data_IF_862060864605
#
_entry.id   IF_862060864605
#
_cell.length_a   1.000
_cell.length_b   1.000
_cell.length_c   1.000
_cell.angle_alpha   90.00
_cell.angle_beta   90.00
_cell.angle_gamma   90.00
#
_symmetry.space_group_name_H-M   'P 1'
#
loop_
_entity.id
_entity.type
_entity.pdbx_description
1 polymer ?
#
# COMPACT_ATOMS: atom_id res chain seq x y z
N UNK A 1 14.35 24.10 34.67
CA UNK A 1 13.29 23.32 34.36
C UNK A 1 13.53 21.89 33.17
N UNK A 2 13.36 20.85 33.86
CA UNK A 2 14.08 19.69 33.15
C UNK A 2 12.98 18.88 32.40
N UNK A 3 13.71 18.50 31.40
CA UNK A 3 12.72 18.52 29.96
C UNK A 3 13.21 17.16 29.46
N UNK A 4 11.77 16.13 29.38
CA UNK A 4 12.06 14.36 28.77
C UNK A 4 11.17 14.48 27.67
N UNK A 5 12.05 13.61 26.59
CA UNK A 5 10.86 13.07 26.05
C UNK A 5 11.14 11.50 25.47
N UNK A 6 9.72 11.21 25.13
CA UNK A 6 9.64 9.88 24.97
C UNK A 6 9.05 9.50 23.70
N UNK A 7 9.13 8.03 23.02
CA UNK A 7 8.85 8.62 21.29
C UNK A 7 8.45 6.87 21.82
N UNK A 8 6.49 6.51 20.87
CA UNK A 8 6.14 5.30 20.51
C UNK A 8 5.17 5.37 19.85
N UNK A 9 4.55 4.18 19.47
CA UNK A 9 3.54 4.07 18.54
C UNK A 9 2.13 4.24 19.55
N UNK A 10 2.19 3.70 20.76
CA UNK A 10 0.99 3.61 21.77
C UNK A 10 -0.28 3.61 20.75
N UNK A 11 -0.81 2.34 20.51
CA UNK A 11 -1.59 1.81 19.77
C UNK A 11 -1.92 0.65 20.94
N UNK A 12 -3.46 1.45 20.90
CA UNK A 12 -4.38 1.22 21.71
C UNK A 12 -4.00 1.21 23.12
N UNK A 13 -4.46 2.65 23.41
CA UNK A 13 -2.93 3.18 24.74
C UNK A 13 -3.61 1.94 26.15
N UNK A 14 -3.11 1.88 26.92
CA UNK A 14 -3.17 0.45 28.15
C UNK A 14 -2.10 0.93 29.14
N UNK A 15 -2.52 0.51 30.22
CA UNK A 15 -1.97 0.66 31.78
C UNK A 15 -0.11 0.48 31.48
N UNK A 16 -0.04 -0.48 30.08
CA UNK A 16 1.48 -0.56 30.23
C UNK A 16 2.42 0.68 29.26
N UNK A 17 1.61 1.57 28.74
CA UNK A 17 1.58 2.62 28.25
C UNK A 17 2.05 3.70 29.14
N UNK A 18 0.95 3.83 30.14
CA UNK A 18 0.33 4.87 31.12
C UNK A 18 1.73 4.77 32.15
N UNK A 19 2.23 3.49 32.17
CA UNK A 19 3.72 3.46 33.53
C UNK A 19 4.44 3.53 32.84
N UNK A 20 4.78 3.38 31.74
CA UNK A 20 6.34 4.25 31.20
C UNK A 20 5.77 5.47 31.31
N UNK A 21 5.05 6.28 31.13
CA UNK A 21 4.97 7.57 30.62
C UNK A 21 5.27 7.96 31.98
N UNK A 22 4.32 7.56 32.93
CA UNK A 22 4.35 8.35 34.39
C UNK A 22 6.02 8.08 34.68
N UNK A 23 6.91 6.81 34.34
CA UNK A 23 7.84 7.05 34.67
C UNK A 23 9.08 7.87 34.32
N UNK A 24 8.81 8.31 32.52
CA UNK A 24 9.51 9.00 32.00
C UNK A 24 9.14 10.14 33.07
N UNK A 25 7.74 10.85 32.98
CA UNK A 25 7.65 12.49 33.68
C UNK A 25 8.27 12.21 35.05
N UNK A 26 8.18 11.19 35.67
CA UNK A 26 9.36 11.11 37.20
C UNK A 26 10.81 11.65 37.03
N UNK A 27 11.30 11.37 36.11
CA UNK A 27 12.36 12.36 35.71
C UNK A 27 13.02 13.36 35.71
N UNK A 28 11.88 14.37 35.31
CA UNK A 28 11.52 15.67 35.71
C UNK A 28 10.43 16.36 35.73
N UNK A 29 10.74 17.67 35.01
CA UNK A 29 9.42 18.52 35.22
C UNK A 29 8.83 18.75 33.68
N UNK A 30 9.13 18.55 32.62
CA UNK A 30 8.27 18.64 31.84
C UNK A 30 8.66 17.30 30.76
N UNK A 31 7.34 16.89 30.15
CA UNK A 31 7.09 15.25 29.37
C UNK A 31 7.00 15.67 28.33
N UNK A 32 7.76 15.78 26.98
CA UNK A 32 7.12 15.30 25.46
C UNK A 32 7.02 14.00 25.00
N UNK A 33 6.21 13.41 24.54
CA UNK A 33 5.61 12.53 23.91
C UNK A 33 5.48 12.12 22.68
N UNK A 34 6.48 11.62 21.71
CA UNK A 34 6.67 11.43 20.32
C UNK A 34 5.56 10.58 20.06
N UNK A 35 4.53 10.52 18.94
CA UNK A 35 3.30 9.99 18.65
C UNK A 35 4.08 9.40 17.73
N UNK A 36 4.67 8.41 17.09
CA UNK A 36 4.58 7.93 15.53
C UNK A 36 3.88 7.85 14.60
N UNK A 37 3.84 8.46 13.33
CA UNK A 37 3.32 8.20 12.43
C UNK A 37 2.54 6.86 11.65
N UNK A 38 1.45 6.40 11.07
CA UNK A 38 0.94 4.99 10.60
C UNK A 38 2.29 4.57 9.33
N UNK A 39 2.75 5.80 8.53
CA UNK A 39 3.85 5.38 7.51
C UNK A 39 4.86 5.25 8.41
N UNK A 40 5.32 5.55 9.14
CA UNK A 40 6.96 5.78 9.88
C UNK A 40 6.85 4.10 10.97
N UNK A 41 5.59 4.11 11.26
CA UNK A 41 5.49 2.93 11.70
C UNK A 41 5.50 1.04 11.02
N UNK A 42 4.83 1.95 9.81
CA UNK A 42 4.96 0.71 8.50
C UNK A 42 6.65 0.65 7.86
N UNK A 43 7.22 1.78 7.96
CA UNK A 43 8.85 1.48 7.09
C UNK A 43 9.41 0.92 8.50
N UNK A 44 9.03 0.78 9.65
CA UNK A 44 9.34 0.15 10.57
C UNK A 44 9.22 -1.26 10.61
N UNK A 45 7.95 -1.92 9.91
CA UNK A 45 7.94 -3.31 9.82
C UNK A 45 6.32 -4.10 10.83
N UNK A 46 6.17 -2.20 11.23
CA UNK A 46 4.67 -2.04 12.53
C UNK A 46 3.54 -2.07 11.31
N UNK A 47 3.48 -3.42 10.85
CA UNK A 47 2.19 -3.11 9.76
C UNK A 47 0.67 -3.42 10.72
N UNK A 48 1.23 -4.14 12.28
CA UNK A 48 -0.84 -4.24 12.79
C UNK A 48 -0.73 -3.14 13.56
N UNK A 49 -0.55 -1.87 13.64
CA UNK A 49 -1.07 -1.01 14.09
C UNK A 49 -2.41 -0.33 13.68
N UNK A 50 -3.36 -0.54 14.63
CA UNK A 50 -4.72 -0.61 14.47
C UNK A 50 -5.44 1.11 14.55
N UNK A 51 -5.03 1.53 15.52
CA UNK A 51 -5.45 3.04 15.46
C UNK A 51 -4.96 4.00 15.11
N UNK A 52 -5.90 4.98 14.02
CA UNK A 52 -4.95 5.93 13.70
C UNK A 52 -4.24 7.13 14.60
N UNK A 53 -3.11 7.70 13.73
CA UNK A 53 -2.10 8.36 14.18
C UNK A 53 -2.94 9.34 15.33
N UNK A 54 -3.61 10.14 14.76
CA UNK A 54 -4.95 11.69 15.20
C UNK A 54 -5.70 11.34 16.29
N UNK A 55 -6.09 9.46 16.42
CA UNK A 55 -6.37 9.24 17.47
C UNK A 55 -5.79 8.61 18.93
N UNK A 56 -4.48 8.59 18.57
CA UNK A 56 -3.10 7.84 19.39
C UNK A 56 -2.65 8.88 19.98
N UNK A 57 -2.45 10.42 19.32
CA UNK A 57 -2.03 11.30 19.59
C UNK A 57 -3.51 12.27 20.52
N UNK A 58 -4.68 11.57 20.00
CA UNK A 58 -5.64 12.31 21.27
C UNK A 58 -5.73 11.92 22.02
N UNK A 59 -5.16 10.32 22.66
CA UNK A 59 -5.46 9.67 23.71
C UNK A 59 -4.75 9.67 24.75
N UNK A 60 -2.88 10.31 24.10
CA UNK A 60 -1.81 10.79 24.75
C UNK A 60 -2.59 12.18 25.46
N UNK A 61 -2.65 13.23 24.32
CA UNK A 61 -2.64 14.83 24.93
C UNK A 61 -4.05 14.62 25.95
N UNK A 62 -4.68 13.88 26.21
CA UNK A 62 -5.60 13.74 27.60
C UNK A 62 -5.22 13.18 28.98
N UNK A 63 -4.20 12.30 28.95
CA UNK A 63 -3.33 12.80 29.84
C UNK A 63 -2.98 13.73 30.66
N UNK A 64 -3.32 13.86 31.91
CA UNK A 64 -3.39 15.21 32.64
C UNK A 64 -1.52 15.48 32.84
N UNK A 65 -0.90 14.43 32.81
CA UNK A 65 0.51 14.62 33.32
C UNK A 65 1.48 14.81 31.97
N UNK A 66 1.02 14.79 30.94
CA UNK A 66 1.60 14.72 29.31
C UNK A 66 1.93 15.99 29.14
N UNK A 67 2.75 17.07 29.02
CA UNK A 67 2.68 18.26 29.12
C UNK A 67 2.47 19.02 27.16
N UNK A 68 3.08 18.27 26.32
CA UNK A 68 3.28 18.38 24.82
C UNK A 68 3.29 17.05 24.32
N UNK A 69 2.84 17.08 23.15
CA UNK A 69 2.35 15.82 22.40
C UNK A 69 3.29 16.36 20.82
N UNK A 70 3.47 15.16 20.13
CA UNK A 70 4.36 15.81 18.58
C UNK A 70 4.22 14.77 18.25
N UNK A 71 4.10 14.61 16.53
CA UNK A 71 4.37 13.20 15.97
C UNK A 71 5.52 12.84 15.15
N UNK A 72 6.04 11.98 15.19
CA UNK A 72 7.30 11.34 14.51
C UNK A 72 7.30 11.14 13.22
N UNK A 73 7.46 11.42 11.92
CA UNK A 73 7.20 10.83 10.89
C UNK A 73 8.51 10.59 10.30
N UNK A 74 10.00 10.55 10.46
CA UNK A 74 10.96 9.84 10.38
C UNK A 74 11.96 9.89 10.77
N UNK A 75 13.20 9.29 11.01
CA UNK A 75 14.00 8.79 11.66
C UNK A 75 14.77 9.29 12.27
N UNK A 76 15.69 10.62 11.62
CA UNK A 76 16.27 11.91 12.10
C UNK A 76 15.15 12.61 13.09
N UNK A 77 14.29 12.79 12.89
CA UNK A 77 13.26 13.71 13.93
C UNK A 77 13.49 13.67 15.46
N UNK A 78 14.11 12.55 15.47
CA UNK A 78 14.26 12.77 17.35
C UNK A 78 15.49 13.59 17.53
N UNK A 79 16.93 13.56 16.74
CA UNK A 79 17.93 14.80 16.98
C UNK A 79 17.36 16.28 16.90
N UNK A 80 16.49 15.97 15.63
CA UNK A 80 15.85 17.83 15.83
C UNK A 80 15.50 18.17 16.69
N UNK A 81 13.77 17.66 17.02
CA UNK A 81 13.17 17.34 18.47
C UNK A 81 14.09 17.99 19.80
N UNK A 82 15.24 16.90 19.93
CA UNK A 82 16.05 17.04 20.95
C UNK A 82 16.41 18.85 21.31
N UNK A 83 17.37 18.90 20.18
CA UNK A 83 18.07 20.88 19.96
C UNK A 83 16.65 21.09 19.85
N UNK A 84 15.72 21.17 19.22
CA UNK A 84 13.95 21.89 18.91
C UNK A 84 13.47 22.21 20.60
N UNK A 85 13.45 21.45 21.61
CA UNK A 85 13.14 21.57 22.63
C UNK A 85 13.81 21.92 23.86
N UNK A 86 15.13 22.08 23.77
CA UNK A 86 16.44 21.34 24.69
C UNK A 86 15.86 20.56 25.96
N UNK A 87 16.26 19.48 25.36
CA UNK A 87 16.10 17.97 26.03
C UNK A 87 16.54 17.47 26.94
N UNK A 88 16.45 17.36 28.03
CA UNK A 88 17.75 17.04 29.08
C UNK A 88 17.60 15.64 29.24
N UNK A 89 16.77 14.51 28.97
CA UNK A 89 16.56 13.23 28.97
C UNK A 89 15.61 12.48 28.26
N UNK A 90 16.31 11.70 27.11
CA UNK A 90 15.25 11.19 26.01
C UNK A 90 15.01 9.79 27.25
N UNK A 91 14.18 9.44 27.41
CA UNK A 91 13.22 8.14 28.36
C UNK A 91 12.94 7.11 27.57
N UNK A 92 13.02 5.74 27.36
CA UNK A 92 12.65 4.80 26.18
C UNK A 92 12.06 3.53 27.54
N UNK A 93 11.75 2.30 26.83
CA UNK A 93 11.69 0.89 27.37
C UNK A 93 13.28 0.22 27.50
N UNK A 94 13.26 -0.63 28.26
CA UNK A 94 14.64 -1.63 28.39
C UNK A 94 14.74 -2.77 27.36
N UNK A 95 13.39 -2.67 26.71
CA UNK A 95 13.40 -3.29 25.40
C UNK A 95 13.93 -2.87 23.99
N UNK A 96 15.08 -1.72 24.09
CA UNK A 96 15.71 -1.02 23.55
C UNK A 96 16.46 -0.75 23.80
N UNK A 97 17.10 -1.36 24.70
CA UNK A 97 18.55 -1.40 25.37
C UNK A 97 20.01 -1.11 24.50
N UNK A 98 20.56 -0.17 24.35
CA UNK A 98 21.74 -0.04 23.39
C UNK A 98 21.09 0.41 22.13
N UNK A 99 20.20 0.62 21.29
CA UNK A 99 19.77 1.01 20.54
C UNK A 99 19.87 2.65 20.21
N UNK A 100 19.41 3.17 21.13
CA UNK A 100 19.46 4.66 21.26
C UNK A 100 20.58 5.44 22.23
N UNK A 101 21.52 4.45 22.18
CA UNK A 101 23.14 5.10 22.82
C UNK A 101 23.49 6.02 21.91
N UNK A 102 23.48 6.25 20.78
CA UNK A 102 23.95 7.22 19.93
C UNK A 102 23.50 8.57 20.00
N UNK A 103 22.30 8.88 20.73
CA UNK A 103 21.25 9.69 21.21
C UNK A 103 22.53 10.37 22.38
N UNK A 104 23.20 9.78 23.37
CA UNK A 104 23.83 10.01 24.46
C UNK A 104 25.09 11.34 23.98
N UNK A 105 25.14 11.71 22.18
CA UNK A 105 25.70 12.73 22.31
C UNK A 105 25.35 14.23 21.98
N UNK A 106 23.76 14.17 22.24
CA UNK A 106 22.70 15.34 22.23
C UNK A 106 21.82 15.44 23.81
N UNK A 107 21.61 14.02 24.48
CA UNK A 107 20.98 14.14 25.74
C UNK A 107 21.59 12.78 26.91
N UNK A 108 20.57 13.05 27.80
CA UNK A 108 21.16 11.87 28.59
C UNK A 108 19.88 10.76 28.03
N UNK A 109 20.67 9.32 27.69
CA UNK A 109 19.60 8.12 27.27
C UNK A 109 19.26 7.52 28.75
N UNK A 110 17.68 7.10 28.86
CA UNK A 110 17.38 6.91 29.81
C UNK A 110 16.42 5.19 29.87
N UNK A 111 17.05 4.11 30.18
CA UNK A 111 16.13 3.03 29.75
C UNK A 111 15.45 2.25 30.45
N UNK A 112 14.02 2.39 30.90
CA UNK A 112 12.53 2.34 31.50
C UNK A 112 12.09 1.02 31.57
N UNK A 113 12.77 0.05 33.41
CA UNK A 113 11.78 -1.17 32.91
C UNK A 113 10.18 -1.20 32.53
N UNK A 114 9.73 -1.93 31.84
CA UNK A 114 8.44 -2.50 30.87
C UNK A 114 7.84 -2.74 32.00
N UNK A 115 6.33 -2.89 31.93
CA UNK A 115 5.04 -3.53 32.11
C UNK A 115 5.36 -4.94 31.71
N UNK A 116 5.37 -5.98 32.26
CA UNK A 116 5.13 -7.43 31.77
C UNK A 116 3.47 -7.64 31.91
N UNK A 117 3.31 -8.80 31.47
CA UNK A 117 2.02 -9.20 30.75
C UNK A 117 1.51 -8.50 29.69
N UNK A 118 1.00 -7.36 29.59
CA UNK A 118 0.02 -6.57 28.99
C UNK A 118 1.21 -5.87 27.18
N UNK A 119 0.06 -6.28 26.23
CA UNK A 119 0.81 -5.67 24.78
C UNK A 119 -0.27 -5.55 24.25
N UNK A 120 -0.43 -4.63 23.26
CA UNK A 120 -0.86 -3.99 22.12
C UNK A 120 -1.41 -5.44 21.10
N UNK A 121 -0.17 -6.24 20.90
CA UNK A 121 -0.58 -7.66 20.54
C UNK A 121 -1.80 -8.22 20.91
N UNK A 122 -1.21 -8.87 21.88
CA UNK A 122 -2.61 -9.46 22.85
C UNK A 122 -4.12 -8.98 22.62
N UNK A 123 -4.30 -7.36 23.28
CA UNK A 123 -5.46 -6.39 22.84
C UNK A 123 -6.09 -6.92 21.82
N UNK A 124 -4.96 -6.62 20.83
CA UNK A 124 -5.55 -7.10 19.03
C UNK A 124 -6.40 -8.22 18.99
N UNK A 125 -5.49 -9.32 19.83
CA UNK A 125 -6.70 -10.69 19.52
C UNK A 125 -7.93 -10.50 19.74
N UNK A 126 -7.50 -9.78 21.18
CA UNK A 126 -8.73 -9.90 21.64
C UNK A 126 -9.93 -9.02 21.49
N UNK A 127 -9.34 -8.13 21.09
CA UNK A 127 -10.74 -7.65 20.11
C UNK A 127 -11.21 -7.63 18.75
N UNK A 128 -10.16 -8.07 17.94
CA UNK A 128 -10.61 -8.76 16.90
C UNK A 128 -10.67 -9.67 16.64
N UNK A 129 -11.55 -10.11 15.93
CA UNK A 129 -11.72 -11.32 15.15
C UNK A 129 -10.98 -11.50 14.25
N UNK A 130 -10.69 -12.87 13.82
CA UNK A 130 -9.63 -13.62 12.67
C UNK A 130 -10.38 -13.50 11.29
N UNK A 131 -10.02 -12.60 10.47
CA UNK A 131 -10.71 -13.07 9.38
C UNK A 131 -9.82 -14.18 8.66
N UNK A 132 -11.32 -15.01 7.97
CA UNK A 132 -10.83 -16.10 7.31
C UNK A 132 -10.76 -15.80 6.06
N UNK A 133 -9.81 -15.60 5.38
CA UNK A 133 -9.91 -15.34 3.74
C UNK A 133 -9.71 -16.29 3.17
N UNK A 134 -10.04 -16.45 1.50
CA UNK A 134 -10.43 -17.17 1.02
C UNK A 134 -9.51 -16.79 -0.56
N UNK A 135 -8.70 -17.53 -1.28
CA UNK A 135 -8.26 -17.79 -2.15
C UNK A 135 -8.60 -17.97 -3.87
N UNK A 136 -8.91 -17.04 -4.48
CA UNK A 136 -9.28 -17.41 -6.07
C UNK A 136 -8.44 -17.27 -7.17
N UNK A 137 -8.03 -18.28 -7.29
CA UNK A 137 -7.17 -18.33 -8.46
C UNK A 137 -5.95 -19.32 -8.13
N UNK A 138 -4.99 -19.46 -8.82
CA UNK A 138 -3.43 -20.30 -8.78
C UNK A 138 -2.81 -19.06 -9.97
N UNK A 139 -3.02 -18.12 -9.60
CA UNK A 139 -2.14 -17.25 -9.98
C UNK A 139 -0.98 -16.86 -9.91
N UNK A 140 0.24 -16.27 -10.55
CA UNK A 140 1.69 -16.30 -10.31
C UNK A 140 1.74 -16.13 -9.01
N UNK A 141 1.21 -14.63 -8.13
CA UNK A 141 1.23 -14.02 -6.94
C UNK A 141 0.71 -14.94 -5.74
N UNK A 142 -0.16 -15.47 -6.33
CA UNK A 142 -0.77 -16.59 -5.19
C UNK A 142 -0.43 -17.12 -4.45
N UNK A 143 0.89 -17.71 -3.93
CA UNK A 143 2.06 -18.57 -3.41
C UNK A 143 2.31 -17.28 -2.59
N UNK A 144 3.35 -16.64 -3.03
CA UNK A 144 3.80 -15.04 -2.38
C UNK A 144 2.22 -14.22 -1.21
N UNK A 145 1.60 -14.34 -2.06
CA UNK A 145 0.51 -13.83 -1.32
C UNK A 145 0.55 -14.45 0.48
N UNK A 146 0.21 -15.98 0.10
CA UNK A 146 0.42 -17.10 0.93
C UNK A 146 1.05 -17.00 2.21
N UNK A 147 2.56 -16.71 1.34
CA UNK A 147 3.20 -16.76 2.31
C UNK A 147 3.00 -15.26 3.20
N UNK A 148 2.56 -14.73 2.60
CA UNK A 148 3.31 -12.94 3.32
C UNK A 148 1.91 -12.67 4.42
N UNK A 149 0.87 -13.33 3.49
CA UNK A 149 -0.18 -12.92 4.90
C UNK A 149 -0.16 -13.79 6.12
N UNK A 150 0.71 -14.70 6.23
CA UNK A 150 1.54 -15.32 7.84
C UNK A 150 1.66 -14.20 8.55
N UNK A 151 2.07 -13.65 8.00
CA UNK A 151 3.67 -12.31 8.99
C UNK A 151 2.38 -11.19 8.93
N UNK A 152 0.67 -10.95 8.80
CA UNK A 152 -0.16 -10.10 8.64
C UNK A 152 -1.13 -10.63 10.05
N UNK A 153 -1.02 -9.65 10.79
CA UNK A 153 -2.12 -9.93 12.32
C UNK A 153 -3.73 -10.32 11.83
N UNK A 154 -4.18 -11.07 12.55
CA UNK A 154 -5.95 -11.48 12.88
C UNK A 154 -6.23 -11.54 11.49
N UNK A 155 -5.55 -11.96 10.14
CA UNK A 155 -5.62 -12.52 8.67
C UNK A 155 -5.18 -13.95 8.58
N UNK A 156 -6.17 -15.02 8.78
CA UNK A 156 -5.89 -16.30 8.44
C UNK A 156 -6.65 -16.93 6.92
N UNK A 157 -5.61 -17.52 6.33
CA UNK A 157 -6.10 -18.14 5.05
C UNK A 157 -6.53 -19.34 5.10
N UNK A 158 -7.78 -19.83 4.56
CA UNK A 158 -8.52 -20.84 4.87
C UNK A 158 -8.63 -21.98 4.11
N UNK A 159 -9.08 -21.46 2.50
CA UNK A 159 -9.57 -22.26 1.27
C UNK A 159 -9.01 -21.52 0.23
N UNK A 160 -8.92 -22.50 -0.91
CA UNK A 160 -8.56 -22.01 -2.07
C UNK A 160 -9.40 -22.64 -3.23
N UNK A 161 -9.97 -21.75 -4.36
CA UNK A 161 -10.91 -22.08 -5.45
C UNK A 161 -9.92 -22.13 -6.99
N UNK A 162 -10.01 -22.77 -7.87
CA UNK A 162 -9.75 -21.90 -9.08
C UNK A 162 -11.07 -23.18 -9.62
N UNK A 163 -11.14 -22.89 -11.12
CA UNK A 163 -11.83 -24.01 -11.92
C UNK A 163 -11.45 -25.52 -12.29
N UNK A 164 -10.10 -25.53 -12.65
CA UNK A 164 -9.36 -26.47 -12.71
C UNK A 164 -9.45 -27.40 -11.27
N UNK A 165 -10.07 -28.39 -11.15
CA UNK A 165 -9.89 -29.31 -10.16
C UNK A 165 -8.79 -29.96 -9.72
N UNK A 166 -8.22 -30.67 -11.32
CA UNK A 166 -6.79 -31.34 -11.37
C UNK A 166 -5.47 -30.12 -10.35
N UNK A 167 -5.77 -29.14 -11.07
CA UNK A 167 -4.66 -28.31 -10.51
C UNK A 167 -5.18 -27.68 -8.40
N UNK A 168 -6.10 -27.65 -8.72
CA UNK A 168 -6.93 -27.31 -7.31
C UNK A 168 -6.03 -29.01 -6.09
N UNK A 169 -6.47 -29.65 -6.82
CA UNK A 169 -5.97 -30.93 -6.01
C UNK A 169 -4.09 -30.96 -5.93
N UNK A 170 -3.62 -30.91 -6.85
CA UNK A 170 -1.99 -30.70 -7.06
C UNK A 170 -1.97 -29.63 -6.15
N UNK A 171 -2.63 -28.58 -6.06
CA UNK A 171 -2.38 -27.01 -5.20
C UNK A 171 -2.23 -27.83 -3.81
N UNK A 172 -2.91 -27.88 -3.38
CA UNK A 172 -3.79 -28.27 -2.11
C UNK A 172 -2.87 -29.61 -1.17
N UNK A 173 -2.37 -30.47 -2.02
CA UNK A 173 -1.46 -31.63 -1.77
C UNK A 173 0.19 -31.09 -1.54
N UNK A 174 0.59 -30.14 -2.04
CA UNK A 174 2.01 -29.96 -2.41
C UNK A 174 2.12 -28.35 -1.22
N UNK A 175 1.04 -27.71 -0.73
CA UNK A 175 1.05 -27.22 -0.01
C UNK A 175 0.35 -26.95 1.41
N UNK A 176 1.18 -26.89 2.42
CA UNK A 176 0.97 -26.75 3.84
C UNK A 176 0.02 -26.20 4.73
N UNK A 177 -0.57 -24.82 3.95
CA UNK A 177 -1.32 -23.80 4.55
C UNK A 177 -2.66 -23.80 4.41
N UNK A 178 -2.71 -24.67 3.32
CA UNK A 178 -4.40 -24.52 2.36
C UNK A 178 -4.42 -26.08 2.10
N UNK A 179 -5.17 -26.46 2.91
CA UNK A 179 -5.61 -28.29 2.89
C UNK A 179 -7.03 -28.29 2.15
N UNK A 180 -8.00 -27.77 2.33
CA UNK A 180 -9.65 -27.15 1.66
C UNK A 180 -9.24 -26.57 0.07
N UNK A 181 -9.51 -27.35 -0.67
CA UNK A 181 -9.55 -27.21 -2.01
C UNK A 181 -11.06 -27.09 -2.87
N UNK A 182 -11.44 -25.97 -3.58
CA UNK A 182 -12.66 -25.98 -4.20
C UNK A 182 -12.83 -25.72 -5.38
N UNK A 183 -13.50 -26.57 -6.26
CA UNK A 183 -13.76 -26.66 -8.40
C UNK A 183 -14.80 -25.42 -7.88
N UNK A 184 -16.13 -25.46 -7.41
CA UNK A 184 -17.24 -24.69 -7.20
C UNK A 184 -17.00 -23.52 -6.67
N UNK A 185 -17.53 -22.08 -7.41
CA UNK A 185 -17.22 -21.18 -6.70
C UNK A 185 -18.26 -20.64 -5.62
N UNK A 186 -19.22 -21.03 -5.51
CA UNK A 186 -20.65 -20.83 -4.95
C UNK A 186 -20.59 -21.62 -3.50
N UNK A 187 -19.94 -22.68 -3.36
CA UNK A 187 -19.70 -23.88 -2.12
C UNK A 187 -18.26 -22.82 -2.01
N UNK A 188 -17.37 -22.42 -2.62
CA UNK A 188 -16.33 -22.08 -1.90
C UNK A 188 -16.55 -20.69 -0.94
N UNK A 189 -17.50 -19.86 -1.38
CA UNK A 189 -18.17 -18.74 -0.92
C UNK A 189 -18.99 -18.96 0.82
N UNK A 190 -18.47 -20.19 0.84
CA UNK A 190 -20.01 -20.32 2.27
C UNK A 190 -19.72 -19.60 3.36
N UNK A 191 -20.88 -19.71 4.56
CA UNK A 191 -20.00 -18.80 5.48
C UNK A 191 -18.74 -18.48 6.31
N UNK A 192 -18.03 -19.91 5.87
CA UNK A 192 -16.47 -20.21 6.70
C UNK A 192 -15.37 -19.59 6.11
N UNK A 193 -15.65 -18.64 5.32
CA UNK A 193 -14.59 -17.07 4.66
C UNK A 193 -15.73 -16.07 4.84
N UNK A 194 -14.65 -14.59 4.93
CA UNK A 194 -15.24 -13.68 5.30
C UNK A 194 -14.92 -12.39 3.78
N UNK A 195 -13.94 -13.16 3.45
CA UNK A 195 -12.80 -12.00 2.70
C UNK A 195 -12.28 -12.98 1.50
N UNK A 196 -12.25 -12.40 0.17
CA UNK A 196 -11.63 -13.35 -0.68
C UNK A 196 -10.52 -12.33 -1.18
N UNK A 197 -9.33 -12.97 -1.55
CA UNK A 197 -8.16 -12.85 -2.37
C UNK A 197 -8.05 -13.20 -4.05
N UNK A 198 -8.70 -12.58 -5.10
CA UNK A 198 -8.62 -12.88 -6.53
C UNK A 198 -7.68 -12.50 -7.48
N UNK A 199 -7.20 -13.64 -7.80
CA UNK A 199 -5.49 -13.59 -8.37
C UNK A 199 -6.04 -14.33 -10.06
N UNK A 200 -6.76 -13.90 -10.50
CA UNK A 200 -6.91 -15.10 -11.78
C UNK A 200 -6.74 -14.26 -13.08
N UNK A 201 -7.30 -14.80 -14.17
CA UNK A 201 -7.13 -14.01 -15.74
C UNK A 201 -8.42 -12.90 -15.39
N UNK A 202 -7.76 -12.09 -16.00
CA UNK A 202 -8.91 -10.55 -16.05
C UNK A 202 -10.17 -10.59 -16.31
N UNK A 203 -10.67 -11.24 -17.33
CA UNK A 203 -11.86 -11.68 -17.72
C UNK A 203 -12.34 -12.28 -16.96
N UNK A 204 -12.26 -12.68 -15.96
CA UNK A 204 -12.83 -13.72 -14.55
C UNK A 204 -12.94 -12.50 -13.75
N UNK A 205 -12.56 -11.57 -13.41
CA UNK A 205 -12.62 -10.74 -12.47
C UNK A 205 -13.95 -10.05 -12.39
N UNK A 206 -14.79 -9.32 -13.51
CA UNK A 206 -16.00 -8.68 -12.86
C UNK A 206 -16.84 -9.64 -12.09
N UNK A 207 -17.28 -11.15 -12.90
CA UNK A 207 -17.65 -11.96 -12.41
C UNK A 207 -17.55 -12.59 -10.80
N UNK A 208 -16.39 -13.24 -10.50
CA UNK A 208 -16.25 -13.81 -9.29
C UNK A 208 -15.66 -12.58 -8.15
N UNK A 209 -15.52 -11.06 -8.68
CA UNK A 209 -15.73 -10.18 -7.14
C UNK A 209 -17.58 -9.69 -7.44
N UNK A 210 -18.00 -9.71 -8.28
CA UNK A 210 -19.78 -9.60 -8.44
C UNK A 210 -20.29 -10.50 -6.92
N UNK A 211 -19.60 -11.93 -7.51
CA UNK A 211 -20.63 -12.73 -6.99
C UNK A 211 -19.91 -13.05 -5.42
N UNK A 212 -18.81 -12.58 -5.02
CA UNK A 212 -17.99 -12.62 -3.78
C UNK A 212 -18.73 -11.53 -3.41
N UNK A 213 -19.12 -10.17 -3.54
CA UNK A 213 -19.97 -9.01 -2.80
C UNK A 213 -21.35 -9.20 -2.77
N UNK A 214 -22.01 -10.08 -4.10
CA UNK A 214 -23.31 -10.35 -3.43
C UNK A 214 -23.42 -11.30 -2.06
N UNK A 215 -22.86 -12.59 -1.88
CA UNK A 215 -22.25 -13.50 -1.40
C UNK A 215 -22.20 -12.88 0.33
N UNK A 216 -21.79 -11.56 0.63
CA UNK A 216 -21.57 -10.66 1.43
C UNK A 216 -19.96 -10.78 1.95
N UNK A 217 -18.86 -10.96 1.44
CA UNK A 217 -17.39 -10.82 1.41
C UNK A 217 -17.02 -9.43 1.31
N UNK A 218 -15.98 -9.57 1.68
CA UNK A 218 -15.02 -8.71 1.38
C UNK A 218 -14.09 -9.00 0.10
N UNK A 219 -13.92 -7.61 -0.85
CA UNK A 219 -13.10 -8.48 -2.11
C UNK A 219 -11.65 -7.37 -2.33
N UNK A 220 -10.08 -8.54 -1.95
CA UNK A 220 -9.20 -7.99 -2.62
C UNK A 220 -9.01 -8.25 -3.81
N UNK A 221 -8.60 -7.69 -5.25
CA UNK A 221 -8.60 -8.13 -6.66
C UNK A 221 -7.11 -7.62 -7.14
N UNK A 222 -6.16 -8.59 -7.38
CA UNK A 222 -5.60 -7.99 -8.58
C UNK A 222 -5.86 -6.97 -9.99
N UNK A 223 -5.05 -6.57 -10.16
CA UNK A 223 -5.51 -5.24 -10.91
C UNK A 223 -5.34 -5.36 -12.30
N UNK A 224 -6.21 -5.10 -13.62
CA UNK A 224 -7.48 -4.16 -13.58
C UNK A 224 -8.64 -5.20 -12.61
N UNK A 225 -9.19 -4.12 -11.86
CA UNK A 225 -10.62 -4.86 -11.54
C UNK A 225 -11.52 -5.76 -12.35
N UNK A 226 -11.73 -4.89 -13.66
CA UNK A 226 -12.18 -5.40 -14.76
C UNK A 226 -11.71 -4.36 -15.83
N UNK A 227 -12.29 -4.54 -17.10
CA UNK A 227 -11.47 -4.63 -18.35
C UNK A 227 -12.80 -3.73 -19.41
N UNK A 228 -14.04 -3.15 -18.44
CA UNK A 228 -15.20 -2.14 -18.59
C UNK A 228 -15.70 -1.40 -17.94
N UNK A 229 -16.07 -0.24 -18.22
CA UNK A 229 -16.55 0.97 -17.75
C UNK A 229 -17.59 0.60 -16.57
N UNK A 230 -18.72 0.55 -17.74
CA UNK A 230 -20.12 -0.40 -16.81
C UNK A 230 -19.81 -1.19 -15.77
N UNK A 231 -19.20 -2.16 -15.77
CA UNK A 231 -18.57 -3.26 -14.80
C UNK A 231 -18.28 -2.68 -13.34
N UNK A 232 -16.86 -1.73 -13.78
CA UNK A 232 -16.31 -0.72 -12.64
C UNK A 232 -17.75 -0.09 -11.95
N UNK A 233 -18.32 0.68 -12.59
CA UNK A 233 -18.96 1.43 -11.73
C UNK A 233 -20.10 0.54 -10.94
N UNK A 234 -20.89 -0.41 -11.32
CA UNK A 234 -21.90 -1.73 -10.92
C UNK A 234 -21.35 -2.39 -9.80
N UNK A 235 -19.69 -2.62 -9.84
CA UNK A 235 -19.02 -3.39 -8.90
C UNK A 235 -19.04 -2.02 -7.48
N UNK A 236 -18.03 -0.92 -7.72
CA UNK A 236 -18.07 -0.08 -6.58
C UNK A 236 -19.88 0.43 -6.27
N UNK A 237 -20.35 0.19 -6.97
CA UNK A 237 -21.91 0.86 -6.24
C UNK A 237 -22.37 -0.58 -5.00
N UNK A 238 -22.18 -1.84 -5.50
CA UNK A 238 -22.65 -2.97 -5.25
C UNK A 238 -21.35 -3.23 -3.81
N UNK A 239 -20.50 -2.82 -3.89
CA UNK A 239 -19.85 -2.97 -2.77
C UNK A 239 -19.91 -2.04 -1.71
N UNK A 240 -20.29 -0.87 -1.75
CA UNK A 240 -21.19 0.14 -1.16
C UNK A 240 -22.08 -0.08 -0.74
N UNK A 241 -23.22 -0.72 -1.44
CA UNK A 241 -24.22 -1.16 -1.16
C UNK A 241 -24.34 -2.47 0.13
N UNK A 242 -23.52 -3.79 -0.10
CA UNK A 242 -23.28 -4.89 0.93
C UNK A 242 -22.27 -4.18 1.92
N UNK A 243 -22.46 -2.90 1.83
CA UNK A 243 -21.09 -2.53 2.85
C UNK A 243 -20.14 -3.15 3.12
N UNK A 244 -19.31 -4.39 1.99
CA UNK A 244 -18.11 -4.85 2.10
C UNK A 244 -17.05 -3.62 1.60
N UNK A 245 -15.82 -4.57 1.68
CA UNK A 245 -14.52 -3.29 1.44
C UNK A 245 -14.11 -3.98 -0.39
N UNK A 246 -14.30 -3.33 -1.67
CA UNK A 246 -13.69 -3.80 -2.39
C UNK A 246 -12.64 -2.33 -2.92
N UNK A 247 -10.85 -3.47 -2.78
CA UNK A 247 -10.16 -2.89 -3.30
C UNK A 247 -9.11 -3.32 -4.25
N UNK A 248 -8.37 -2.83 -5.18
CA UNK A 248 -7.20 -3.05 -5.82
C UNK A 248 -6.29 -3.36 -5.13
N UNK A 249 -5.52 -4.69 -5.58
CA UNK A 249 -4.37 -5.17 -5.17
C UNK A 249 -3.11 -4.75 -6.16
N UNK A 250 -2.70 -3.54 -6.03
CA UNK A 250 -1.29 -2.52 -6.58
C UNK A 250 -0.64 -2.16 -5.38
N UNK A 251 -0.10 -3.24 -5.09
CA UNK A 251 0.86 -3.12 -3.90
C UNK A 251 2.07 -2.48 -3.75
N UNK A 252 2.31 -1.45 -4.83
CA UNK A 252 2.98 -0.11 -5.03
C UNK A 252 2.16 1.03 -4.24
N UNK A 253 1.14 1.13 -3.98
CA UNK A 253 0.41 2.07 -2.99
C UNK A 253 0.46 2.26 -1.71
N UNK A 254 0.69 1.29 -1.15
CA UNK A 254 0.73 0.62 0.38
C UNK A 254 2.33 0.54 0.50
N UNK A 255 2.97 0.80 -0.53
CA UNK A 255 4.43 1.17 0.53
C UNK A 255 5.15 2.21 1.00
N UNK A 256 6.41 1.67 1.79
CA UNK A 256 6.52 3.12 2.81
C UNK A 256 6.86 4.24 2.48
N UNK A 257 8.06 3.89 1.13
CA UNK A 257 8.63 5.00 0.39
C UNK A 257 7.98 5.75 -0.70
N UNK A 258 6.90 5.06 -1.02
CA UNK A 258 6.20 5.70 -2.20
C UNK A 258 5.15 6.48 -1.32
N UNK A 259 4.69 6.30 -0.55
CA UNK A 259 3.44 7.21 0.45
C UNK A 259 4.68 8.38 1.23
N UNK A 260 5.51 8.07 1.51
CA UNK A 260 6.73 8.71 1.52
C UNK A 260 6.79 9.72 0.67
N UNK A 261 7.25 9.75 -0.55
CA UNK A 261 7.41 10.35 -1.81
C UNK A 261 6.32 11.63 -1.86
N UNK A 262 4.56 10.69 -1.90
CA UNK A 262 3.51 11.47 -2.02
C UNK A 262 3.59 12.32 -0.93
N UNK A 263 4.10 12.55 0.25
CA UNK A 263 4.09 13.36 1.31
C UNK A 263 4.93 14.79 0.70
N UNK A 264 6.03 14.35 0.30
CA UNK A 264 7.00 15.01 -0.17
C UNK A 264 6.54 16.08 -0.95
N UNK A 265 6.47 15.29 -1.83
CA UNK A 265 5.34 16.23 -3.67
C UNK A 265 4.61 17.00 -2.83
N UNK A 266 3.72 17.03 -1.89
CA UNK A 266 2.43 17.80 -1.22
C UNK A 266 2.85 18.60 -0.80
N UNK A 267 3.98 18.45 -0.27
CA UNK A 267 5.18 19.99 0.38
C UNK A 267 5.37 20.74 -0.50
N UNK A 268 5.56 20.52 -1.78
CA UNK A 268 5.56 21.63 -2.97
C UNK A 268 7.33 21.65 -3.04
N UNK A 269 7.91 20.73 -2.59
CA UNK A 269 9.20 20.84 -2.76
C UNK A 269 10.21 20.97 -3.73
N UNK A 270 9.70 20.67 -5.14
CA UNK A 270 10.02 20.74 -6.51
C UNK A 270 9.37 21.59 -7.46
N UNK A 271 8.28 22.83 -6.44
CA UNK A 271 7.72 23.42 -7.47
C UNK A 271 6.32 23.10 -7.62
N UNK A 272 6.16 23.40 -8.89
CA UNK A 272 4.81 23.38 -9.89
C UNK A 272 5.22 22.02 -10.55
N UNK A 273 4.14 20.92 -10.26
CA UNK A 273 4.80 19.85 -11.19
C UNK A 273 4.22 20.07 -12.09
N UNK A 274 4.86 19.71 -13.45
CA UNK A 274 4.45 19.78 -14.93
C UNK A 274 4.57 18.83 -15.92
N UNK A 275 5.43 17.48 -15.45
CA UNK A 275 5.56 16.05 -16.20
C UNK A 275 5.35 14.93 -14.71
N UNK A 276 5.24 13.63 -15.19
CA UNK A 276 5.38 12.37 -14.82
C UNK A 276 5.94 11.60 -15.86
N UNK A 277 7.24 11.34 -15.78
CA UNK A 277 7.41 10.03 -16.92
C UNK A 277 7.75 8.64 -16.27
N UNK A 278 6.95 7.42 -16.59
CA UNK A 278 7.19 6.19 -15.73
C UNK A 278 7.35 5.46 -16.95
N UNK A 279 7.75 4.31 -16.75
CA UNK A 279 8.07 3.14 -17.60
C UNK A 279 7.83 2.15 -16.96
N UNK A 280 7.14 0.77 -17.45
CA UNK A 280 6.94 -0.42 -16.91
C UNK A 280 6.38 -1.47 -18.36
N UNK A 281 7.89 -2.27 -18.09
CA UNK A 281 7.88 -3.10 -19.15
C UNK A 281 8.40 -4.91 -18.59
N UNK A 282 7.61 -5.46 -19.37
CA UNK A 282 8.41 -7.31 -18.26
C UNK A 282 8.67 -7.73 -19.82
N UNK A 283 9.43 -8.61 -19.50
CA UNK A 283 10.23 -9.85 -20.87
C UNK A 283 9.06 -11.17 -19.86
N UNK A 284 7.89 -11.56 -21.10
CA UNK A 284 6.89 -12.59 -20.59
C UNK A 284 7.80 -13.92 -21.09
N UNK A 285 8.73 -14.06 -21.87
CA UNK A 285 8.71 -14.69 -23.12
C UNK A 285 9.79 -15.94 -22.00
N UNK A 286 10.27 -15.33 -21.01
CA UNK A 286 11.60 -15.96 -19.97
C UNK A 286 10.00 -16.27 -18.69
N UNK A 287 9.26 -16.21 -18.73
CA UNK A 287 8.42 -15.99 -17.61
C UNK A 287 7.03 -16.75 -17.66
N UNK A 288 7.23 -18.37 -19.11
CA UNK A 288 6.47 -19.01 -19.40
C UNK A 288 4.94 -19.01 -18.87
N UNK A 289 4.57 -17.50 -19.35
CA UNK A 289 3.03 -17.12 -19.24
C UNK A 289 2.44 -18.39 -20.48
N UNK A 290 0.93 -18.33 -20.01
CA UNK A 290 0.28 -18.93 -21.20
C UNK A 290 -0.55 -17.95 -22.10
N UNK A 291 -0.32 -18.38 -23.92
CA UNK A 291 -0.45 -17.47 -24.61
C UNK A 291 -2.31 -16.32 -24.59
N UNK A 292 -2.65 -16.94 -23.60
CA UNK A 292 -4.19 -16.14 -23.26
C UNK A 292 -3.57 -15.51 -22.40
N UNK A 293 -2.46 -15.26 -21.75
CA UNK A 293 -2.18 -14.68 -20.74
C UNK A 293 -1.62 -12.99 -21.65
N UNK A 294 -0.55 -13.48 -22.30
CA UNK A 294 -0.15 -12.30 -23.42
C UNK A 294 -1.06 -11.77 -24.21
N UNK A 295 -1.98 -12.31 -24.64
CA UNK A 295 -2.98 -11.58 -25.67
C UNK A 295 -3.88 -10.82 -24.41
N UNK A 296 -3.62 -10.38 -23.81
CA UNK A 296 -4.49 -9.33 -22.61
C UNK A 296 -3.89 -8.28 -23.19
N UNK A 297 -2.90 -8.03 -23.59
CA UNK A 297 -2.44 -7.08 -24.51
C UNK A 297 -1.62 -5.98 -23.32
N UNK A 298 -0.43 -5.22 -23.26
CA UNK A 298 0.54 -4.78 -22.21
C UNK A 298 -0.18 -3.58 -21.54
N UNK A 299 -0.99 -2.98 -22.15
CA UNK A 299 -2.15 -1.90 -21.53
C UNK A 299 -2.83 -2.39 -20.35
N UNK A 300 -3.16 -3.72 -20.32
CA UNK A 300 -4.38 -4.13 -19.18
C UNK A 300 -3.84 -4.56 -18.42
N UNK A 301 -2.21 -5.44 -18.84
CA UNK A 301 -1.28 -6.10 -17.60
C UNK A 301 -0.41 -4.70 -17.00
N UNK A 302 -0.25 -3.44 -17.58
CA UNK A 302 0.91 -2.81 -16.82
C UNK A 302 0.22 -1.80 -16.74
N UNK A 303 -0.88 -1.29 -17.20
CA UNK A 303 -0.92 0.83 -17.40
C UNK A 303 -1.36 1.40 -16.06
N UNK A 304 -1.95 0.14 -14.99
CA UNK A 304 -2.33 0.49 -14.04
C UNK A 304 -1.30 0.81 -12.93
N UNK A 305 -0.35 0.29 -12.77
CA UNK A 305 1.18 0.88 -12.21
C UNK A 305 1.36 2.05 -12.86
N UNK A 306 1.39 2.58 -14.08
CA UNK A 306 1.83 3.77 -14.52
C UNK A 306 0.82 4.37 -14.13
N UNK A 307 -0.61 4.34 -14.43
CA UNK A 307 -1.56 5.05 -13.96
C UNK A 307 -1.77 5.06 -12.37
N UNK A 308 -0.98 4.63 -11.55
CA UNK A 308 -1.00 4.65 -10.33
C UNK A 308 -0.44 6.19 -9.96
N UNK A 309 0.89 6.50 -10.34
CA UNK A 309 1.92 7.75 -10.35
C UNK A 309 1.80 8.66 -10.68
N UNK A 310 0.84 8.37 -12.16
CA UNK A 310 0.84 9.54 -12.74
C UNK A 310 -0.53 10.17 -11.74
N UNK A 311 -1.87 8.90 -11.60
CA UNK A 311 -2.79 9.93 -11.15
C UNK A 311 -2.68 10.59 -9.58
N UNK A 312 -1.74 9.98 -8.79
CA UNK A 312 -1.56 10.40 -7.38
C UNK A 312 -0.97 11.46 -7.20
N UNK A 313 0.08 11.94 -8.47
CA UNK A 313 0.36 13.22 -8.66
C UNK A 313 -0.15 14.14 -9.60
N UNK A 314 -0.22 14.46 -10.63
CA UNK A 314 -1.27 15.22 -11.06
C UNK A 314 -2.84 14.74 -11.45
N UNK A 315 -3.05 14.04 -10.24
CA UNK A 315 -4.81 14.15 -10.39
C UNK A 315 -5.30 13.01 -11.31
N UNK A 316 -6.75 13.56 -11.85
CA UNK A 316 -7.58 12.73 -12.95
C UNK A 316 -6.96 13.41 -14.01
N UNK A 317 -6.74 12.36 -15.25
CA UNK A 317 -6.69 12.90 -16.56
C UNK A 317 -7.74 13.30 -16.89
N UNK A 318 -7.52 14.38 -17.69
CA UNK A 318 -8.82 15.19 -18.81
C UNK A 318 -8.75 14.58 -20.00
N UNK A 319 -7.83 14.07 -20.56
CA UNK A 319 -7.70 13.79 -22.34
C UNK A 319 -6.41 12.61 -22.02
N UNK A 320 -6.44 11.46 -22.85
CA UNK A 320 -5.50 10.54 -23.22
C UNK A 320 -5.27 10.05 -24.64
N UNK A 321 -4.23 10.13 -24.88
CA UNK A 321 -3.64 9.70 -26.12
C UNK A 321 -2.81 8.28 -26.53
N UNK A 322 -3.10 7.32 -27.06
CA UNK A 322 -2.43 6.43 -27.07
C UNK A 322 -1.21 5.75 -28.21
N UNK A 323 -0.12 5.71 -28.46
CA UNK A 323 0.83 5.03 -29.70
C UNK A 323 0.81 3.69 -29.35
N UNK A 324 0.00 2.78 -29.70
CA UNK A 324 0.42 1.41 -29.52
C UNK A 324 1.19 0.79 -30.81
N UNK A 325 1.66 -0.48 -30.71
CA UNK A 325 1.81 -1.09 -31.97
C UNK A 325 0.82 -1.59 -32.73
N UNK A 326 0.29 -2.15 -32.46
CA UNK A 326 -1.12 -2.60 -32.64
C UNK A 326 -1.07 -3.76 -33.88
N UNK A 327 0.18 -4.82 -33.91
CA UNK A 327 0.65 -5.62 -34.92
C UNK A 327 0.22 -6.71 -34.78
N UNK A 328 -0.72 -7.61 -33.49
CA UNK A 328 -0.76 -8.64 -33.37
C UNK A 328 -2.25 -8.94 -32.37
N UNK A 329 -3.07 -7.92 -32.98
CA UNK A 329 -4.46 -7.69 -32.51
C UNK A 329 -4.69 -7.82 -31.25
N UNK A 330 -3.85 -8.09 -30.40
CA UNK A 330 -3.26 -7.02 -29.02
C UNK A 330 -2.31 -5.94 -29.27
N UNK A 331 -1.97 -5.42 -27.92
CA UNK A 331 -1.22 -4.34 -27.66
C UNK A 331 0.43 -5.08 -27.44
N UNK A 332 1.54 -4.75 -27.24
CA UNK A 332 2.48 -5.38 -27.24
C UNK A 332 3.86 -4.41 -26.70
N UNK A 333 3.22 -3.04 -26.99
CA UNK A 333 4.16 -1.96 -26.64
C UNK A 333 3.13 -0.62 -27.01
N UNK A 334 2.97 0.33 -25.45
CA UNK A 334 2.36 1.69 -25.73
C UNK A 334 3.06 2.39 -25.21
N UNK A 335 2.62 3.99 -25.69
CA UNK A 335 3.30 5.26 -25.03
C UNK A 335 1.71 5.67 -25.06
N UNK A 336 1.86 6.04 -23.68
CA UNK A 336 0.10 6.41 -23.14
C UNK A 336 0.46 7.68 -22.72
N UNK A 337 0.05 9.06 -23.34
CA UNK A 337 -0.13 10.51 -22.77
C UNK A 337 -0.88 10.94 -22.26
N UNK A 338 -1.25 11.39 -20.94
CA UNK A 338 -2.18 11.99 -20.19
C UNK A 338 -1.77 13.38 -20.13
N UNK A 339 -2.94 14.08 -20.68
CA UNK A 339 -3.12 15.63 -19.94
C UNK A 339 -3.88 15.80 -18.98
N UNK A 340 -2.93 16.37 -17.70
CA UNK A 340 -4.07 16.92 -16.67
C UNK A 340 -4.51 18.37 -16.14
N UNK A 341 -4.86 18.94 -14.79
CA UNK A 341 -4.59 20.08 -14.52
C UNK A 341 -3.74 20.64 -14.78
N UNK A 342 -3.63 22.35 -14.95
CA UNK A 342 -2.63 23.43 -15.33
C UNK A 342 -1.53 22.36 -16.25
N UNK A 343 -2.31 21.80 -17.39
CA UNK A 343 -1.79 21.59 -18.57
C UNK A 343 -0.15 20.36 -18.46
N UNK A 344 -0.05 19.88 -16.72
CA UNK A 344 0.99 18.87 -16.46
C UNK A 344 0.51 17.72 -17.67
N UNK A 345 1.68 16.67 -17.64
CA UNK A 345 1.24 15.79 -18.86
C UNK A 345 2.26 14.73 -17.80
N UNK A 346 1.54 13.66 -18.05
CA UNK A 346 1.68 11.80 -18.00
C UNK A 346 2.40 11.41 -18.79
N UNK A 347 3.40 10.90 -19.05
CA UNK A 347 4.23 9.82 -19.97
C UNK A 347 4.39 8.42 -19.57
N UNK A 348 3.51 7.84 -19.94
CA UNK A 348 3.90 6.38 -19.69
C UNK A 348 3.81 5.45 -20.61
N UNK A 349 5.05 4.60 -20.31
CA UNK A 349 5.69 3.72 -21.75
C UNK A 349 5.18 2.37 -20.88
N UNK A 350 4.07 1.36 -21.38
CA UNK A 350 4.39 0.16 -21.12
C UNK A 350 4.51 -1.29 -21.92
N UNK A 351 4.83 -2.10 -21.65
CA UNK A 351 5.29 -2.67 -22.91
C UNK A 351 5.49 -4.59 -21.98
N UNK A 352 5.18 -5.66 -22.82
CA UNK A 352 4.70 -7.07 -22.70
C UNK A 352 5.80 -7.63 -23.89
N UNK A 353 7.61 -7.49 -23.54
CA UNK A 353 7.95 -8.50 -24.24
C UNK A 353 9.30 -7.84 -24.89
N UNK A 354 9.17 -6.66 -24.47
CA UNK A 354 10.35 -5.55 -24.85
C UNK A 354 10.96 -4.94 -23.39
N UNK A 355 12.04 -5.07 -22.96
CA UNK A 355 12.46 -4.37 -21.65
C UNK A 355 13.01 -2.80 -21.86
N UNK A 356 12.94 -1.86 -20.71
CA UNK A 356 13.25 -0.43 -20.73
C UNK A 356 14.25 -0.36 -19.39
N UNK A 357 14.90 0.75 -19.10
CA UNK A 357 14.59 1.11 -17.81
C UNK A 357 13.38 1.29 -17.24
N UNK A 358 13.39 1.11 -15.54
CA UNK A 358 12.61 0.47 -15.22
C UNK A 358 11.85 1.44 -13.92
N UNK A 359 12.35 3.04 -14.48
CA UNK A 359 12.25 4.52 -13.63
C UNK A 359 11.12 5.17 -13.74
N UNK A 360 10.70 6.05 -12.70
CA UNK A 360 9.53 7.00 -12.79
C UNK A 360 10.72 8.30 -12.95
N UNK A 361 10.26 9.34 -13.32
CA UNK A 361 11.02 10.78 -13.26
C UNK A 361 9.35 11.99 -12.69
N UNK A 362 9.68 12.59 -11.83
CA UNK A 362 8.39 13.65 -11.87
C UNK A 362 9.06 14.76 -11.93
N UNK A 363 8.87 15.87 -12.90
CA UNK A 363 9.60 16.76 -12.82
C UNK A 363 8.55 18.30 -12.65
N UNK A 364 9.20 18.99 -11.55
CA UNK A 364 8.23 20.44 -11.26
C UNK A 364 9.43 21.66 -11.75
N UNK A 365 8.81 22.85 -11.16
CA UNK A 365 9.51 24.42 -11.79
C UNK A 365 10.48 24.57 -11.05
N UNK A 366 10.63 23.97 -9.69
CA UNK A 366 12.15 24.12 -8.90
C UNK A 366 13.24 22.82 -8.67
N UNK A 367 12.76 21.47 -9.70
CA UNK A 367 13.51 20.34 -9.65
C UNK A 367 12.97 19.65 -9.55
N UNK A 368 13.56 18.20 -9.58
CA UNK A 368 12.76 17.04 -10.02
C UNK A 368 13.34 15.55 -9.02
N UNK A 369 11.94 14.92 -9.19
CA UNK A 369 12.10 13.66 -8.42
C UNK A 369 13.12 12.84 -9.40
N UNK A 370 13.80 11.45 -9.38
CA UNK A 370 14.51 10.47 -9.94
C UNK A 370 13.77 9.47 -8.84
N UNK A 371 13.07 8.43 -9.12
CA UNK A 371 12.87 7.04 -8.97
C UNK A 371 13.55 5.77 -9.42
N UNK A 372 14.70 5.29 -8.96
CA UNK A 372 15.32 4.17 -9.41
C UNK A 372 14.76 3.14 -10.01
N UNK A 373 14.74 1.95 -10.85
CA UNK A 373 14.05 0.58 -11.22
C UNK A 373 14.70 -0.20 -10.02
N UNK A 374 13.38 -1.12 -9.79
CA UNK A 374 12.09 -1.09 -9.93
C UNK A 374 11.48 -0.46 -9.33
N UNK A 375 10.70 1.18 -10.15
CA UNK A 375 10.13 2.56 -9.97
C UNK A 375 8.73 1.79 -8.58
N UNK A 376 8.23 0.86 -8.87
CA UNK A 376 6.77 -0.15 -8.59
C UNK A 376 7.25 -0.50 -7.14
N UNK A 377 8.60 -0.87 -7.17
CA UNK A 377 8.58 -1.52 -5.44
C UNK A 377 10.12 -0.36 -5.06
N UNK A 378 9.27 0.61 -4.83
CA UNK A 378 9.89 1.96 -4.18
C UNK A 378 10.52 1.92 -3.07
N UNK A 379 11.38 2.00 -3.17
CA UNK A 379 12.61 2.02 -1.87
C UNK A 379 13.53 3.41 -1.60
N UNK A 380 13.85 4.01 -2.41
CA UNK A 380 15.04 5.14 -2.45
C UNK A 380 14.15 6.35 -3.67
N UNK A 381 14.19 6.97 -3.08
CA UNK A 381 13.99 8.63 -4.51
C UNK A 381 14.94 9.61 -4.30
N UNK A 382 14.93 10.13 -5.39
CA UNK A 382 16.16 11.51 -5.06
C UNK A 382 15.21 12.77 -5.32
N UNK A 383 15.66 13.68 -4.86
CA UNK A 383 15.11 15.24 -4.91
C UNK A 383 16.60 15.79 -5.51
N UNK A 384 16.27 16.37 -6.57
CA UNK A 384 17.40 16.98 -6.88
C UNK A 384 17.14 18.04 -7.77
N UNK A 385 17.64 19.43 -7.10
CA UNK A 385 17.82 20.62 -7.95
C UNK A 385 19.01 21.09 -8.87
N UNK A 386 19.24 22.48 -9.60
CA UNK A 386 20.00 22.89 -10.21
C UNK A 386 21.17 23.05 -9.57
N UNK A 387 21.02 23.26 -8.37
CA UNK A 387 21.88 23.51 -6.73
C UNK A 387 22.31 21.74 -6.21
N UNK A 388 23.08 20.50 -6.79
CA UNK A 388 23.30 19.94 -6.50
C UNK A 388 23.33 20.00 -4.91
N UNK A 389 23.93 20.73 -3.70
CA UNK A 389 24.25 20.87 -2.67
C UNK A 389 22.32 20.45 -2.21
N UNK A 390 21.39 21.01 -2.83
CA UNK A 390 20.31 20.81 -2.11
C UNK A 390 19.48 19.66 -2.37
N UNK A 391 20.37 18.66 -2.88
CA UNK A 391 19.84 17.66 -3.42
C UNK A 391 20.22 16.62 -2.25
N UNK A 392 18.95 15.80 -1.64
CA UNK A 392 18.62 14.71 -0.90
C UNK A 392 18.09 13.39 -1.33
N UNK A 393 17.67 12.75 -0.74
CA UNK A 393 17.49 10.88 -1.05
C UNK A 393 16.77 10.74 0.19
N UNK A 394 15.49 10.07 0.16
CA UNK A 394 14.97 8.75 1.60
C UNK A 394 15.21 7.43 0.54
N UNK A 395 15.78 6.56 1.20
CA UNK A 395 15.28 5.42 1.67
C UNK A 395 14.87 4.29 2.22
N UNK A 396 13.92 3.44 2.11
CA UNK A 396 13.25 2.81 3.16
C UNK A 396 13.07 1.10 2.58
N UNK A 397 13.58 0.63 3.76
CA UNK A 397 13.37 -0.65 3.81
C UNK A 397 11.43 -0.88 3.32
N UNK A 398 11.25 -2.23 3.01
CA UNK A 398 9.72 -3.11 3.38
C UNK A 398 10.22 -4.90 3.60
N UNK A 399 9.12 -5.05 3.98
CA UNK A 399 9.02 -6.36 4.50
C UNK A 399 8.80 -7.27 3.50
N UNK A 400 9.66 -8.46 3.23
CA UNK A 400 9.08 -9.42 1.90
C UNK A 400 9.28 -8.84 0.93
N UNK A 401 8.46 -9.26 -0.32
CA UNK A 401 8.00 -8.71 -1.00
C UNK A 401 6.64 -7.49 -1.74
N UNK A 402 6.91 -6.61 -0.22
CA UNK A 402 5.90 -5.93 -0.22
C UNK A 402 4.19 -6.09 0.01
N UNK A 403 3.88 -7.49 0.11
CA UNK A 403 2.75 -7.62 -0.52
C UNK A 403 1.69 -7.33 1.30
N UNK A 404 2.67 -7.70 2.33
CA UNK A 404 1.93 -7.40 3.67
C UNK A 404 1.48 -6.14 3.86
N UNK A 405 2.20 -5.02 3.03
CA UNK A 405 1.26 -3.39 3.46
C UNK A 405 -0.07 -3.30 2.93
N UNK A 406 -0.24 -3.87 1.79
CA UNK A 406 -1.52 -4.18 1.24
C UNK A 406 -2.13 -5.31 1.68
N UNK A 407 -2.15 -6.12 2.36
CA UNK A 407 -3.06 -6.96 2.82
C UNK A 407 -3.43 -6.69 4.45
N UNK A 408 -2.24 -6.37 5.19
CA UNK A 408 -2.77 -5.39 6.67
C UNK A 408 -3.32 -4.05 6.16
N UNK A 409 -3.26 -3.39 5.02
CA UNK A 409 -4.46 -2.33 4.75
C UNK A 409 -5.70 -2.88 4.84
N UNK A 410 -5.69 -3.91 4.06
CA UNK A 410 -7.02 -4.61 4.05
C UNK A 410 -7.77 -5.50 5.01
N UNK A 411 -7.28 -6.11 5.71
CA UNK A 411 -7.27 -6.37 7.05
C UNK A 411 -7.82 -5.36 7.97
N UNK A 412 -6.69 -4.28 8.44
CA UNK A 412 -7.34 -2.75 9.29
C UNK A 412 -8.48 -2.36 8.83
N UNK A 413 -8.85 -2.22 7.16
CA UNK A 413 -10.04 -1.91 6.98
C UNK A 413 -10.95 -2.39 6.97
N UNK A 414 -11.21 -4.09 7.14
CA UNK A 414 -12.37 -4.53 8.04
C UNK A 414 -12.44 -4.03 9.31
N UNK A 415 -11.52 -4.60 10.02
CA UNK A 415 -11.83 -4.47 11.19
C UNK A 415 -12.31 -3.42 12.07
N UNK A 416 -12.25 -2.22 11.22
CA UNK A 416 -12.37 -1.10 11.54
C UNK A 416 -13.63 -0.36 10.78
N UNK A 417 -14.19 -0.95 10.18
CA UNK A 417 -15.54 -0.95 9.76
C UNK A 417 -15.63 0.03 8.58
N UNK A 418 -13.99 0.42 7.66
CA UNK A 418 -13.90 1.40 7.44
C UNK A 418 -13.74 0.62 5.45
N UNK A 419 -14.27 0.97 4.73
CA UNK A 419 -14.33 1.05 3.49
C UNK A 419 -13.31 1.72 2.43
N UNK A 420 -12.64 2.33 3.11
CA UNK A 420 -11.63 3.19 1.83
C UNK A 420 -10.30 3.52 2.56
N UNK A 421 -9.74 3.03 1.78
CA UNK A 421 -8.06 3.30 2.03
C UNK A 421 -7.93 4.66 1.67
N UNK A 422 -6.75 4.93 2.86
CA UNK A 422 -5.98 6.58 2.45
C UNK A 422 -5.76 6.30 1.36
N UNK A 423 -4.45 5.21 1.24
CA UNK A 423 -2.93 5.24 0.51
C UNK A 423 -4.13 4.58 -1.29
N UNK A 424 -4.88 4.16 -1.56
CA UNK A 424 -5.65 3.79 -2.45
C UNK A 424 -7.46 4.32 -2.10
N UNK A 425 -7.78 5.59 -2.98
CA UNK A 425 -8.51 6.28 -2.55
C UNK A 425 -9.85 5.35 -3.44
N UNK A 426 -11.17 5.66 -3.40
CA UNK A 426 -12.01 5.43 -4.96
C UNK A 426 -12.21 6.26 -5.91
N UNK A 427 -11.04 7.64 -5.84
CA UNK A 427 -10.58 8.01 -7.04
C UNK A 427 -9.46 7.49 -7.52
N UNK A 428 -8.18 7.16 -7.18
CA UNK A 428 -7.35 6.67 -7.33
C UNK A 428 -7.66 5.08 -7.84
N UNK A 429 -8.50 4.19 -7.46
CA UNK A 429 -9.33 3.11 -8.25
C UNK A 429 -9.87 3.55 -9.06
N UNK A 430 -10.57 4.55 -9.53
CA UNK A 430 -11.47 5.23 -10.92
C UNK A 430 -10.19 5.53 -12.24
N UNK A 431 -9.63 6.22 -11.53
CA UNK A 431 -8.61 7.16 -12.06
C UNK A 431 -7.34 6.09 -12.91
N UNK A 432 -7.07 5.11 -11.97
CA UNK A 432 -6.03 4.26 -12.96
C UNK A 432 -6.71 3.16 -13.65
N UNK A 433 -7.91 2.64 -12.96
CA UNK A 433 -8.68 1.47 -14.10
C UNK A 433 -9.05 2.82 -15.61
N UNK A 434 -8.84 4.22 -15.45
CA UNK A 434 -9.79 4.83 -16.52
C UNK A 434 -9.01 4.88 -17.87
N UNK A 435 -7.81 4.81 -18.13
CA UNK A 435 -6.40 4.51 -18.48
C UNK A 435 -6.84 3.11 -19.48
N UNK A 436 -7.52 2.42 -19.20
CA UNK A 436 -6.99 0.84 -19.66
C UNK A 436 -8.62 0.78 -20.37
N UNK A 437 -9.70 1.39 -19.66
CA UNK A 437 -11.03 1.21 -20.10
C UNK A 437 -11.25 2.32 -21.08
N UNK A 438 -10.56 3.30 -21.05
CA UNK A 438 -10.86 4.53 -22.42
C UNK A 438 -9.82 3.52 -23.43
N UNK A 439 -8.80 2.91 -23.09
CA UNK A 439 -8.39 2.37 -24.41
C UNK A 439 -8.86 1.39 -24.75
N UNK A 440 -9.55 0.27 -24.01
CA UNK A 440 -10.68 -0.90 -24.44
C UNK A 440 -12.29 -0.55 -25.28
N UNK A 441 -12.14 0.96 -24.80
CA UNK A 441 -13.58 1.66 -25.25
C UNK A 441 -13.17 1.78 -26.97
N UNK A 442 -11.82 2.58 -26.86
CA UNK A 442 -11.46 2.98 -28.65
C UNK A 442 -11.07 1.89 -29.28
N UNK A 443 -10.78 0.87 -29.07
CA UNK A 443 -10.06 -0.53 -29.21
C UNK A 443 -11.69 -0.97 -30.38
N UNK A 444 -12.29 -1.57 -29.28
CA UNK A 444 -13.96 -1.91 -29.71
C UNK A 444 -14.37 -0.47 -30.96
N UNK A 445 -14.89 0.40 -30.79
CA UNK A 445 -14.60 1.29 -31.59
C UNK A 445 -14.56 1.62 -32.68
N UNK A 446 -13.00 1.21 -33.21
CA UNK A 446 -12.19 1.13 -34.28
C UNK A 446 -12.26 -0.57 -35.21
N UNK A 447 -12.58 -1.10 -34.40
CA UNK A 447 -12.85 -2.44 -34.88
C UNK A 447 -14.06 -2.56 -35.33
N UNK A 448 -15.11 -1.60 -34.89
CA UNK A 448 -16.58 -1.45 -35.37
C UNK A 448 -16.72 -0.61 -36.79
N UNK A 449 -15.59 0.54 -36.95
CA UNK A 449 -15.41 0.99 -38.38
C UNK A 449 -14.74 0.06 -39.43
N UNK A 450 -14.28 -1.11 -39.24
CA UNK A 450 -13.48 -1.74 -40.33
C UNK A 450 -14.32 -2.75 -40.75
N UNK A 451 -15.47 -2.69 -40.05
CA UNK A 451 -15.94 -3.97 -40.22
C UNK A 451 -17.63 -3.04 -40.52
#
# INVERSE_FOLDING_TARGET
>A
KKTIITYGTYDMLHIGHMNLLKRAKALGDYLIVGVTDENYDRSRGKLNVSESTKKRVKAIEALDFVDKVIVETHKNQKVEDIHKYNVDVFAIGDDWVGAFDYLNEYTHVEYLARTEGISSTKLRKETFDTIKLGIVGLGRDTEAFIDEAKYVSNIKINRIYADDFLAVKEFTNNNDTIKYGHANYDEFLDSSIWAVYINTSLKKHYILIKKALEAGKHVLCENPLTLEKGELKELLSLAKKEKRVLLAALKTAFLPAFNQLLRELERGTIGEIKEVRVTRTSLYKEKAYPDSFIEQGATNLLSSYTSLLVNKVLGKSKDITFFDDNESGYDVSNLIITKHKNRALGVSKVATGLKSEEDAIISGTKGYVYIPAPWWLTKTFYFRFEDTHKSYQFTYEFEGCGLRYMIAEFSSLIQRGKRKSKMLTLSDMIGINRVLLEYNENKKENKKKEN
#
